data_IF_443807307599
#
_entry.id   IF_443807307599
#
_cell.length_a   1.000
_cell.length_b   1.000
_cell.length_c   1.000
_cell.angle_alpha   90.00
_cell.angle_beta   90.00
_cell.angle_gamma   90.00
#
_symmetry.space_group_name_H-M   'P 1'
#
loop_
_entity.id
_entity.type
_entity.pdbx_description
1 polymer ?
#
# COMPACT_ATOMS: atom_id res chain seq x y z
N UNK A 1 -3.39 16.24 -13.91
CA UNK A 1 -3.16 14.75 -12.84
C UNK A 1 -2.13 14.34 -13.40
N UNK A 2 -1.31 14.63 -12.25
CA UNK A 2 -0.18 13.66 -11.87
C UNK A 2 0.52 12.97 -10.88
N UNK A 3 1.19 11.59 -11.20
CA UNK A 3 0.83 10.73 -9.70
C UNK A 3 2.67 10.73 -9.78
N UNK A 4 3.32 10.56 -8.74
CA UNK A 4 4.28 10.46 -8.45
C UNK A 4 4.62 9.02 -7.18
N UNK A 5 5.65 9.06 -7.22
CA UNK A 5 6.23 7.61 -6.32
C UNK A 5 7.51 8.63 -5.16
N UNK A 6 7.08 8.33 -4.03
CA UNK A 6 8.08 8.53 -3.23
C UNK A 6 8.65 7.39 -2.35
N UNK A 7 10.06 7.17 -2.05
CA UNK A 7 10.39 6.54 -0.72
C UNK A 7 10.70 6.88 0.20
N UNK A 8 9.89 7.64 1.10
CA UNK A 8 10.18 7.69 2.41
C UNK A 8 8.84 9.12 2.69
N UNK A 9 7.97 9.28 3.12
CA UNK A 9 6.87 9.60 3.61
C UNK A 9 7.32 11.07 4.10
N UNK A 10 8.47 11.53 4.36
CA UNK A 10 9.22 12.71 4.55
C UNK A 10 8.88 13.55 3.10
N UNK A 11 9.29 12.84 2.38
CA UNK A 11 9.16 13.55 0.74
C UNK A 11 7.79 13.91 0.25
N UNK A 12 6.80 13.52 1.00
CA UNK A 12 5.30 13.99 0.56
C UNK A 12 5.61 15.41 0.98
N UNK A 13 4.20 16.65 0.10
CA UNK A 13 3.89 17.53 0.23
C UNK A 13 3.91 18.04 1.85
N UNK A 14 4.08 19.22 2.19
CA UNK A 14 3.54 19.52 4.01
C UNK A 14 1.87 19.53 3.84
N UNK A 15 1.55 20.04 2.84
CA UNK A 15 -0.28 19.82 2.82
C UNK A 15 -0.91 18.29 2.57
N UNK A 16 0.04 17.55 2.04
CA UNK A 16 -0.38 16.07 2.41
C UNK A 16 0.07 15.50 3.65
N UNK A 17 0.87 15.55 4.29
CA UNK A 17 1.18 15.25 5.33
C UNK A 17 0.19 16.12 6.59
N UNK A 18 -0.20 17.17 6.38
CA UNK A 18 -1.05 17.94 7.43
C UNK A 18 -2.36 16.86 7.24
N UNK A 19 -2.71 16.79 5.48
CA UNK A 19 -3.85 15.85 5.62
C UNK A 19 -3.84 14.82 6.11
N UNK A 20 -3.63 14.03 6.36
CA UNK A 20 -2.48 12.72 7.06
C UNK A 20 -2.64 12.81 8.27
N UNK A 21 -1.81 13.65 8.98
CA UNK A 21 -2.36 13.62 10.26
C UNK A 21 -3.08 14.12 11.11
N UNK A 22 -3.91 14.46 10.88
CA UNK A 22 -5.54 14.77 11.21
C UNK A 22 -6.52 13.63 11.73
N UNK A 23 -6.92 13.94 13.11
CA UNK A 23 -6.91 12.11 13.40
C UNK A 23 -8.33 12.01 13.01
N UNK A 24 -8.16 10.32 12.96
CA UNK A 24 -9.21 9.41 12.50
C UNK A 24 -9.49 8.77 13.34
N UNK A 25 -10.49 7.52 12.63
CA UNK A 25 -10.72 6.47 13.96
C UNK A 25 -10.04 5.66 13.89
N UNK A 26 -8.83 5.48 12.61
CA UNK A 26 -7.75 4.58 12.59
C UNK A 26 -6.69 4.81 12.89
N UNK A 27 -5.97 5.01 14.19
CA UNK A 27 -4.51 5.67 14.40
C UNK A 27 -3.86 5.25 13.62
N UNK A 28 -3.67 3.76 13.24
CA UNK A 28 -2.43 3.39 12.57
C UNK A 28 -2.36 3.51 10.76
N UNK A 29 -3.36 4.61 10.53
CA UNK A 29 -3.26 4.71 9.62
C UNK A 29 -3.13 6.40 8.93
N UNK A 30 -1.90 7.21 9.70
CA UNK A 30 -1.58 8.47 9.89
C UNK A 30 -0.65 8.77 9.56
N UNK A 31 -0.19 9.96 9.52
CA UNK A 31 1.28 10.18 8.59
C UNK A 31 2.42 9.78 9.81
N UNK A 32 1.76 10.32 11.15
CA UNK A 32 2.97 9.82 12.25
C UNK A 32 2.92 8.93 12.44
N UNK A 33 2.11 8.07 12.77
CA UNK A 33 2.48 6.13 12.76
C UNK A 33 3.52 5.82 11.99
N UNK A 34 3.06 6.61 10.36
CA UNK A 34 3.48 5.59 9.42
C UNK A 34 4.98 6.22 9.20
N UNK A 35 5.14 7.62 9.89
CA UNK A 35 6.61 7.98 9.33
C UNK A 35 7.51 7.80 10.79
N UNK A 36 7.02 7.30 11.36
CA UNK A 36 7.60 6.97 13.10
C UNK A 36 8.07 5.59 12.63
N UNK A 37 7.63 4.66 11.46
CA UNK A 37 8.07 3.22 11.65
C UNK A 37 9.16 3.31 10.09
N UNK A 38 9.20 4.18 9.70
CA UNK A 38 10.52 4.92 9.00
C UNK A 38 11.50 5.45 9.51
N UNK A 39 11.54 6.46 10.28
CA UNK A 39 12.23 6.93 11.30
C UNK A 39 12.59 6.06 12.20
N UNK A 40 12.24 5.26 13.29
CA UNK A 40 12.73 3.82 13.67
C UNK A 40 13.21 2.92 13.22
N UNK A 41 13.39 2.98 11.63
CA UNK A 41 14.24 2.26 10.69
C UNK A 41 13.51 0.78 11.22
N UNK A 42 11.87 0.58 11.18
CA UNK A 42 10.89 -0.45 11.15
C UNK A 42 10.62 -0.89 9.65
N UNK A 43 10.72 0.24 8.67
CA UNK A 43 10.98 -0.08 7.88
C UNK A 43 11.69 0.61 6.76
N UNK A 44 11.88 0.71 5.40
CA UNK A 44 13.28 1.18 4.36
C UNK A 44 14.91 0.55 4.73
N UNK A 45 15.21 1.22 4.36
CA UNK A 45 16.74 0.27 4.72
C UNK A 45 16.93 -1.30 3.96
N UNK A 46 17.40 -2.42 4.82
CA UNK A 46 17.64 -3.19 4.84
C UNK A 46 16.27 -4.47 5.52
N UNK A 47 15.19 -3.54 5.80
CA UNK A 47 14.20 -4.62 6.32
C UNK A 47 13.20 -5.41 5.66
N UNK A 48 13.19 -5.08 4.29
CA UNK A 48 12.47 -6.54 3.27
C UNK A 48 11.51 -5.29 3.33
N UNK A 49 11.00 -3.94 3.41
CA UNK A 49 9.97 -2.84 3.52
C UNK A 49 10.81 -1.44 2.68
N UNK A 50 10.06 -1.67 1.64
CA UNK A 50 10.95 -0.77 0.70
C UNK A 50 9.96 0.11 0.54
N UNK A 51 9.80 1.39 1.33
CA UNK A 51 8.29 2.49 0.46
C UNK A 51 8.61 2.85 -0.54
N UNK A 52 7.37 2.69 -1.23
CA UNK A 52 7.17 3.45 -2.73
C UNK A 52 6.19 3.87 -2.68
N UNK A 53 5.55 4.79 -1.82
CA UNK A 53 4.46 5.66 -1.97
C UNK A 53 3.82 6.17 -3.10
N UNK A 54 2.78 5.81 -3.59
CA UNK A 54 1.99 6.60 -4.32
C UNK A 54 1.23 8.06 -3.93
N UNK A 55 1.16 9.07 -4.48
CA UNK A 55 0.59 10.20 -4.05
C UNK A 55 -0.16 10.92 -5.40
N UNK A 56 -0.81 11.73 -5.36
CA UNK A 56 -1.42 12.14 -7.16
C UNK A 56 -1.59 13.75 -6.14
N UNK A 57 -2.18 14.35 -7.21
CA UNK A 57 -1.76 15.99 -7.31
C UNK A 57 -2.85 15.90 -8.36
N UNK A 58 -3.83 17.11 -8.18
CA UNK A 58 -4.45 17.88 -9.27
C UNK A 58 -4.83 19.46 -9.06
N UNK A 59 -4.35 20.09 -9.89
CA UNK A 59 -4.00 21.57 -9.71
C UNK A 59 -3.06 21.99 -8.83
N UNK A 60 -1.48 21.11 -8.78
CA UNK A 60 -1.37 21.19 -7.63
C UNK A 60 -1.10 20.85 -6.09
N UNK A 61 -2.21 20.82 -6.41
CA UNK A 61 -2.76 19.91 -4.82
C UNK A 61 -3.13 18.57 -4.46
N UNK A 62 -2.52 17.79 -3.67
CA UNK A 62 -2.65 16.45 -3.01
C UNK A 62 -4.02 15.76 -2.95
N UNK A 63 -4.85 15.16 -4.02
CA UNK A 63 -5.71 14.93 -3.92
C UNK A 63 -6.35 12.99 -3.46
N UNK A 64 -5.07 12.31 -3.62
CA UNK A 64 -5.04 11.16 -3.71
C UNK A 64 -3.73 10.74 -2.94
N UNK A 65 -3.67 9.76 -2.14
CA UNK A 65 -2.27 8.91 -1.26
C UNK A 65 -2.33 7.41 -0.47
N UNK A 66 -1.66 6.44 -1.10
CA UNK A 66 -1.82 5.46 -1.05
C UNK A 66 -0.71 4.70 -0.66
N UNK A 67 0.38 4.20 1.09
CA UNK A 67 1.51 3.60 0.92
C UNK A 67 1.39 2.14 0.57
N UNK A 68 2.31 2.12 -0.12
CA UNK A 68 2.72 1.32 -1.17
C UNK A 68 4.34 0.85 -0.37
N UNK A 69 4.96 -0.79 -0.30
CA UNK A 69 5.82 -1.08 -0.16
C UNK A 69 6.00 -1.93 -1.36
N UNK A 70 7.48 -1.86 -1.61
CA UNK A 70 7.99 -3.59 -2.40
C UNK A 70 8.74 -4.30 -1.37
N UNK A 71 8.43 -5.37 -1.43
CA UNK A 71 8.56 -6.43 -0.58
C UNK A 71 9.31 -7.79 -0.52
N UNK A 72 10.21 -8.14 -0.26
CA UNK A 72 11.35 -9.33 -0.80
C UNK A 72 11.10 -9.87 0.30
N UNK A 73 10.02 -10.16 1.41
CA UNK A 73 9.66 -11.33 1.91
C UNK A 73 8.14 -10.51 2.70
N UNK A 74 7.64 -12.24 3.42
CA UNK A 74 6.30 -11.76 3.88
C UNK A 74 6.13 -11.60 4.97
N UNK A 75 7.56 -11.29 6.26
CA UNK A 75 7.56 -10.89 7.33
C UNK A 75 6.62 -9.24 7.67
N UNK A 76 5.80 -9.89 9.08
CA UNK A 76 5.79 -8.58 9.32
C UNK A 76 4.02 -8.08 8.51
N UNK A 77 3.38 -9.24 7.88
CA UNK A 77 2.24 -8.83 7.20
C UNK A 77 0.91 -9.47 8.00
N UNK A 78 1.36 -10.70 8.52
CA UNK A 78 0.21 -11.33 9.17
C UNK A 78 -0.91 -12.51 8.04
N UNK A 79 0.08 -12.65 7.02
CA UNK A 79 -0.15 -12.73 5.78
C UNK A 79 0.27 -14.39 5.72
N UNK A 80 -0.45 -15.23 5.70
CA UNK A 80 0.51 -16.86 5.46
C UNK A 80 0.47 -17.08 3.98
N UNK A 81 1.56 -16.25 3.05
CA UNK A 81 1.50 -16.49 1.53
C UNK A 81 2.86 -17.95 1.33
N UNK A 82 3.52 -18.10 2.26
CA UNK A 82 4.47 -19.01 2.28
C UNK A 82 4.29 -20.18 1.41
N UNK A 83 3.03 -20.45 1.22
CA UNK A 83 2.89 -21.59 0.01
C UNK A 83 2.72 -21.33 -1.14
N UNK A 84 2.22 -20.07 -1.56
CA UNK A 84 2.33 -18.83 -2.71
C UNK A 84 3.54 -18.81 -3.46
N UNK A 85 4.60 -18.46 -2.71
CA UNK A 85 5.93 -18.39 -2.71
C UNK A 85 6.40 -19.60 -2.81
N UNK A 86 6.23 -20.91 -2.50
CA UNK A 86 6.86 -22.45 -2.82
C UNK A 86 6.64 -22.64 -3.92
N UNK A 87 4.87 -22.15 -4.37
CA UNK A 87 4.87 -22.79 -5.42
C UNK A 87 5.20 -22.49 -6.73
N UNK A 88 5.17 -20.64 -6.45
CA UNK A 88 5.94 -19.74 -7.86
C UNK A 88 7.33 -20.54 -8.26
N UNK A 89 8.14 -20.69 -6.94
CA UNK A 89 9.15 -21.33 -6.50
C UNK A 89 9.44 -22.83 -7.64
N UNK A 90 8.55 -23.68 -7.72
CA UNK A 90 8.20 -25.27 -8.12
C UNK A 90 7.92 -25.21 -9.37
N UNK A 91 6.89 -23.52 -10.02
CA UNK A 91 7.40 -23.43 -11.29
C UNK A 91 8.73 -22.50 -11.80
N UNK A 92 9.47 -22.48 -11.18
CA UNK A 92 10.81 -21.65 -11.77
C UNK A 92 10.37 -19.88 -11.78
N UNK A 93 9.20 -19.79 -10.67
CA UNK A 93 8.76 -18.14 -10.89
C UNK A 93 9.55 -17.29 -9.31
N UNK A 94 9.78 -16.36 -9.52
CA UNK A 94 9.76 -15.82 -8.27
C UNK A 94 8.75 -14.90 -7.84
N UNK A 95 8.49 -14.93 -6.83
CA UNK A 95 7.42 -14.53 -6.15
C UNK A 95 7.88 -13.28 -5.06
N UNK A 96 9.08 -13.22 -4.90
CA UNK A 96 9.47 -11.73 -4.24
C UNK A 96 10.66 -10.82 -5.92
N UNK A 97 10.58 -9.42 -5.47
CA UNK A 97 9.90 -9.14 -4.62
C UNK A 97 8.04 -8.61 -5.04
N UNK A 98 7.51 -8.36 -4.23
CA UNK A 98 5.85 -8.27 -4.51
C UNK A 98 5.41 -6.90 -3.97
N UNK A 99 4.72 -5.94 -4.16
CA UNK A 99 4.60 -4.99 -4.13
C UNK A 99 2.98 -5.41 -3.04
N UNK A 100 3.15 -4.21 -2.08
CA UNK A 100 1.79 -4.71 -1.02
C UNK A 100 1.24 -3.30 -0.80
N UNK A 101 0.10 -3.33 -0.25
CA UNK A 101 -0.88 -1.42 0.20
C UNK A 101 -1.23 -2.28 1.43
N UNK A 102 -0.44 -1.69 2.71
CA UNK A 102 -0.73 -1.91 3.88
C UNK A 102 -0.21 -1.22 4.81
N UNK A 103 -0.86 -1.21 5.96
CA UNK A 103 0.01 -0.57 7.46
C UNK A 103 1.01 -1.72 8.42
N UNK A 104 2.46 -1.35 7.57
CA UNK A 104 3.07 -1.93 8.15
C UNK A 104 3.11 -3.09 10.08
N UNK A 105 3.00 -4.22 9.98
CA UNK A 105 3.64 -4.47 11.12
C UNK A 105 2.32 -5.06 12.08
N UNK A 106 0.67 -4.52 11.55
CA UNK A 106 -0.56 -3.78 11.59
C UNK A 106 -1.58 -4.54 11.20
N UNK A 107 -2.11 -5.75 11.42
CA UNK A 107 -3.20 -7.15 10.96
C UNK A 107 -4.43 -6.38 11.48
N UNK A 108 -4.61 -4.85 11.71
CA UNK A 108 -5.80 -4.39 11.86
C UNK A 108 -6.39 -4.12 10.15
N UNK A 109 -7.97 -3.96 10.50
CA UNK A 109 -8.84 -3.80 9.04
C UNK A 109 -9.08 -2.49 9.42
N UNK A 110 -8.96 -1.45 8.05
CA UNK A 110 -9.43 0.07 8.17
C UNK A 110 -9.24 0.44 6.84
N UNK A 111 -9.01 2.04 6.51
CA UNK A 111 -8.48 2.83 5.32
C UNK A 111 -6.68 2.68 4.75
N UNK A 112 -6.76 2.26 3.42
CA UNK A 112 -5.68 2.02 2.86
C UNK A 112 -5.11 3.22 2.03
N UNK A 113 -5.74 4.31 1.84
CA UNK A 113 -5.59 5.19 1.01
C UNK A 113 -6.58 6.25 1.45
N UNK A 114 -5.90 7.74 1.36
CA UNK A 114 -6.37 8.85 1.72
C UNK A 114 -7.10 9.52 0.62
N UNK A 115 -8.35 10.19 0.73
CA UNK A 115 -8.91 10.79 -0.78
C UNK A 115 -8.78 11.85 -0.21
N UNK A 116 -8.75 13.04 -0.89
CA UNK A 116 -9.13 14.84 -0.41
C UNK A 116 -11.21 14.42 -0.58
N UNK A 117 -11.86 15.30 0.33
CA UNK A 117 -13.04 15.32 -0.09
C UNK A 117 -13.43 16.22 -1.09
N UNK A 118 -14.45 15.70 -1.74
CA UNK A 118 -14.93 15.50 -3.07
C UNK A 118 -14.60 15.22 -4.45
N UNK A 119 -13.28 14.21 -3.95
CA UNK A 119 -13.11 13.76 -5.38
C UNK A 119 -13.50 12.16 -5.31
N UNK A 120 -13.08 11.81 -6.61
CA UNK A 120 -13.81 10.14 -6.70
C UNK A 120 -12.52 9.57 -6.88
N UNK A 121 -12.79 8.82 -5.45
CA UNK A 121 -11.84 7.66 -4.81
C UNK A 121 -11.63 6.55 -5.78
N UNK A 122 -12.68 6.06 -6.66
CA UNK A 122 -12.43 4.65 -7.80
C UNK A 122 -11.77 5.37 -8.58
N UNK A 123 -11.88 6.23 -9.10
CA UNK A 123 -11.31 6.43 -10.49
C UNK A 123 -9.55 6.50 -9.80
N UNK A 124 -9.38 7.15 -8.49
CA UNK A 124 -8.05 8.07 -7.94
C UNK A 124 -7.00 6.31 -8.03
N UNK A 125 -7.95 5.41 -7.23
CA UNK A 125 -7.32 4.17 -7.05
C UNK A 125 -7.30 3.43 -8.52
N UNK A 126 -8.12 3.47 -9.09
CA UNK A 126 -7.78 2.60 -10.99
C UNK A 126 -6.23 2.99 -11.33
N UNK A 127 -6.60 4.51 -10.98
CA UNK A 127 -4.89 5.64 -11.55
C UNK A 127 -3.64 4.71 -10.94
N UNK A 128 -3.74 4.65 -9.13
CA UNK A 128 -3.04 4.64 -8.68
C UNK A 128 -2.34 3.01 -8.63
N UNK A 129 -2.96 2.06 -9.08
CA UNK A 129 -3.38 0.60 -9.59
C UNK A 129 -2.69 0.32 -10.79
N UNK A 130 -3.12 1.54 -11.51
CA UNK A 130 -2.61 0.93 -12.94
C UNK A 130 -1.28 1.54 -12.79
N UNK A 131 -0.72 2.52 -12.48
CA UNK A 131 0.52 2.79 -11.82
C UNK A 131 1.53 1.48 -11.43
N UNK A 132 0.89 1.25 -10.24
CA UNK A 132 1.65 -0.04 -9.77
C UNK A 132 1.98 -1.13 -10.52
N UNK A 133 0.83 -1.87 -11.29
CA UNK A 133 0.65 -2.81 -12.13
C UNK A 133 1.38 -2.25 -13.32
N UNK A 134 2.05 -1.63 -14.03
CA UNK A 134 3.14 -1.03 -14.86
C UNK A 134 4.61 -1.44 -14.25
N UNK A 135 4.77 -1.01 -13.20
CA UNK A 135 5.93 -1.56 -12.13
C UNK A 135 6.01 -2.98 -12.19
N UNK A 136 5.18 -3.73 -11.92
CA UNK A 136 5.28 -4.93 -11.81
C UNK A 136 5.52 -5.56 -12.94
N UNK A 137 4.69 -5.08 -14.00
CA UNK A 137 4.85 -5.69 -15.47
C UNK A 137 6.25 -5.57 -16.14
N UNK A 138 7.24 -4.09 -15.48
CA UNK A 138 8.34 -3.49 -15.81
C UNK A 138 9.70 -4.46 -14.98
N UNK A 139 8.57 -5.83 -14.64
CA UNK A 139 10.04 -6.70 -13.56
C UNK A 139 10.20 -6.07 -12.17
N UNK A 140 9.77 -5.18 -11.68
CA UNK A 140 9.84 -4.50 -10.27
C UNK A 140 9.13 -5.44 -9.13
N UNK A 141 8.38 -6.84 -9.48
CA UNK A 141 7.79 -7.29 -8.98
C UNK A 141 6.99 -8.91 -9.63
N UNK A 142 6.11 -9.62 -8.33
CA UNK A 142 5.42 -10.54 -8.87
C UNK A 142 3.90 -10.26 -8.61
N UNK A 143 3.41 -9.23 -8.49
CA UNK A 143 1.86 -8.57 -8.04
C UNK A 143 1.76 -7.71 -7.43
N UNK A 144 0.68 -7.12 -7.24
CA UNK A 144 0.21 -6.28 -6.15
C UNK A 144 -0.46 -6.94 -4.84
N UNK A 145 -0.62 -6.90 -3.85
CA UNK A 145 -1.36 -7.43 -2.53
C UNK A 145 -2.00 -5.60 -1.93
N UNK A 146 -3.97 -5.84 -1.40
CA UNK A 146 -4.27 -5.50 -0.70
C UNK A 146 -4.24 -5.67 0.57
N UNK A 147 -3.14 -5.68 1.69
CA UNK A 147 -4.19 -5.82 3.03
C UNK A 147 -4.55 -5.53 4.08
N UNK A 148 -5.86 -6.23 4.68
CA UNK A 148 -6.69 -5.71 5.42
C UNK A 148 -7.62 -4.54 5.70
N UNK A 149 -7.73 -3.94 4.20
CA UNK A 149 -8.47 -2.98 3.79
C UNK A 149 -10.08 -3.70 4.07
N UNK A 150 -10.64 -1.60 4.58
CA UNK A 150 -11.96 -1.61 4.43
C UNK A 150 -13.00 -2.05 3.91
N UNK A 151 -12.58 -2.28 2.38
CA UNK A 151 -13.32 -2.74 1.20
C UNK A 151 -12.89 -2.09 0.40
N UNK A 152 -13.41 -1.83 -0.67
CA UNK A 152 -13.15 -1.34 -1.85
C UNK A 152 -14.08 -0.05 -2.08
N UNK A 153 -13.91 0.96 -3.06
CA UNK A 153 -14.60 2.11 -3.24
C UNK A 153 -16.27 1.65 -3.65
N UNK A 154 -17.11 1.64 -3.87
CA UNK A 154 -17.78 1.95 -4.89
C UNK A 154 -17.62 2.19 -6.38
N UNK A 155 -18.14 1.24 -7.59
CA UNK A 155 -17.58 1.84 -8.73
C UNK A 155 -16.42 1.34 -9.11
N UNK A 156 -15.35 0.92 -8.33
CA UNK A 156 -13.55 0.50 -8.50
C UNK A 156 -13.81 -0.53 -9.59
N UNK A 157 -13.58 -0.74 -10.52
CA UNK A 157 -13.29 -2.31 -11.39
C UNK A 157 -12.31 -2.81 -10.81
N UNK A 158 -13.12 -3.92 -9.89
CA UNK A 158 -12.19 -4.94 -9.06
C UNK A 158 -11.89 -6.90 -9.97
N UNK A 159 -12.45 -6.63 -10.98
CA UNK A 159 -12.27 -7.82 -11.46
C UNK A 159 -11.22 -8.57 -11.91
N UNK A 160 -9.98 -7.57 -11.45
CA UNK A 160 -8.93 -8.43 -11.99
C UNK A 160 -8.44 -8.48 -10.52
N UNK A 161 -9.13 -8.34 -9.65
CA UNK A 161 -8.75 -8.59 -8.26
C UNK A 161 -9.17 -10.34 -7.69
N UNK A 162 -8.49 -10.59 -6.92
CA UNK A 162 -8.92 -12.15 -5.81
C UNK A 162 -8.86 -12.21 -5.05
N UNK A 163 -10.23 -11.98 -4.32
CA UNK A 163 -10.26 -11.64 -2.97
C UNK A 163 -9.93 -12.95 -2.15
N UNK A 164 -9.16 -12.74 -1.14
CA UNK A 164 -8.83 -13.80 -0.01
C UNK A 164 -9.46 -13.45 1.20
N UNK A 165 -9.85 -14.06 1.61
CA UNK A 165 -10.63 -14.52 3.18
C UNK A 165 -9.43 -15.25 3.84
N UNK A 166 -9.15 -14.91 4.90
CA UNK A 166 -8.62 -15.77 5.97
C UNK A 166 -9.09 -15.23 7.15
N UNK A 167 -9.21 -16.33 8.16
CA UNK A 167 -9.31 -16.36 9.74
C UNK A 167 -8.89 -16.15 10.36
N UNK A 168 -8.41 -15.18 11.37
CA UNK A 168 -7.10 -15.43 12.28
C UNK A 168 -7.89 -15.25 13.38
N UNK A 169 -7.44 -16.12 14.20
CA UNK A 169 -8.17 -16.34 15.88
C UNK A 169 -6.54 -15.61 16.72
N UNK A 170 -7.37 -14.81 17.03
CA UNK A 170 -6.43 -13.86 18.37
C UNK A 170 -7.16 -14.02 19.21
N UNK A 171 -6.15 -14.77 20.66
CA UNK A 171 -6.17 -14.64 22.11
C UNK A 171 -5.76 -13.59 23.36
#
# INVERSE_FOLDING_TARGET
MRLHTVSALNRLPPALLDALSVPTANPFFNADFLGLLELCGCVGGQTGWQPRHVWIERAGQPVFFMPVYQKDHSWGEFVFDQRWAQAYRQQGLHYYPKWITAVPFTPSVGPRWWVKPGENVAALLQVALEHVQAEVRAGAGSGWHLLFADGLPAGFDGRELLPRHDTQFHW
#
